data_IF_284565806524
#
_entry.id   IF_284565806524
#
_cell.length_a   1.000
_cell.length_b   1.000
_cell.length_c   1.000
_cell.angle_alpha   90.00
_cell.angle_beta   90.00
_cell.angle_gamma   90.00
#
_symmetry.space_group_name_H-M   'P 1'
#
loop_
_entity.id
_entity.type
_entity.pdbx_description
1 polymer ?
#
# COMPACT_ATOMS: atom_id res chain seq x y z
N UNK A 1 36.61 67.60 46.14
CA UNK A 1 37.41 66.48 45.07
C UNK A 1 37.18 65.29 44.97
N UNK A 2 35.93 64.65 44.51
CA UNK A 2 35.45 63.08 44.60
C UNK A 2 35.65 63.21 42.73
N UNK A 3 36.04 62.45 42.85
CA UNK A 3 35.99 61.40 41.13
C UNK A 3 35.01 60.57 41.39
N UNK A 4 34.17 60.31 40.80
CA UNK A 4 32.88 58.92 41.08
C UNK A 4 33.35 58.54 38.71
N UNK A 5 33.86 57.62 39.44
CA UNK A 5 34.48 56.60 38.09
C UNK A 5 32.80 55.52 37.87
N UNK A 6 32.38 56.03 37.00
CA UNK A 6 31.61 55.46 36.22
C UNK A 6 31.89 54.04 35.38
N UNK A 7 31.19 52.48 36.07
CA UNK A 7 31.90 51.11 35.05
C UNK A 7 30.44 51.04 34.02
N UNK A 8 30.91 51.03 33.20
CA UNK A 8 29.75 50.74 31.60
C UNK A 8 29.80 49.36 32.07
N UNK A 9 28.82 48.54 32.51
CA UNK A 9 28.66 46.92 31.76
C UNK A 9 28.32 47.09 30.55
N UNK A 10 29.49 46.40 29.67
CA UNK A 10 29.04 46.09 28.75
C UNK A 10 28.14 44.52 28.64
N UNK A 11 26.84 44.42 28.32
CA UNK A 11 26.15 43.00 28.41
C UNK A 11 26.62 42.11 26.77
N UNK A 12 27.42 41.70 26.39
CA UNK A 12 27.87 41.16 25.39
C UNK A 12 26.21 39.90 25.06
N UNK A 13 25.10 40.59 24.41
CA UNK A 13 24.28 39.46 24.30
C UNK A 13 24.83 38.09 23.04
N UNK A 14 24.72 37.41 23.24
CA UNK A 14 25.31 35.41 22.68
C UNK A 14 23.82 35.73 21.81
N UNK A 15 23.79 35.74 21.00
CA UNK A 15 22.74 35.24 19.64
C UNK A 15 23.01 33.88 19.40
N UNK A 16 22.60 33.13 20.82
CA UNK A 16 22.47 31.39 20.17
C UNK A 16 21.28 31.62 18.70
N UNK A 17 21.72 31.59 17.43
CA UNK A 17 21.48 31.11 16.28
C UNK A 17 21.47 29.53 16.31
N UNK A 18 20.48 29.03 17.06
CA UNK A 18 19.54 27.65 16.85
C UNK A 18 19.87 27.62 15.32
N UNK A 19 20.38 26.90 14.30
CA UNK A 19 20.68 26.42 13.19
C UNK A 19 18.91 24.97 13.47
N UNK A 20 17.89 25.53 13.70
CA UNK A 20 17.34 24.72 13.59
C UNK A 20 17.35 23.96 12.01
N UNK A 21 17.96 22.96 11.90
CA UNK A 21 17.80 22.20 10.67
C UNK A 21 16.26 21.92 10.37
N UNK A 22 15.98 22.56 9.18
CA UNK A 22 14.72 22.33 8.85
C UNK A 22 14.85 20.79 8.21
N UNK A 23 14.14 19.75 8.60
CA UNK A 23 13.92 18.78 8.54
C UNK A 23 12.69 18.82 7.64
N UNK A 24 12.84 18.64 6.56
CA UNK A 24 11.62 18.36 5.24
C UNK A 24 11.02 17.26 5.58
N UNK A 25 9.47 16.94 5.62
CA UNK A 25 9.30 15.64 6.06
C UNK A 25 9.14 14.82 4.40
N UNK A 26 9.11 13.49 4.90
CA UNK A 26 9.67 12.60 3.96
C UNK A 26 8.25 12.02 3.49
N UNK A 27 7.99 12.31 1.75
CA UNK A 27 6.49 12.14 1.81
C UNK A 27 6.03 10.90 0.72
N UNK A 28 5.45 9.51 1.14
CA UNK A 28 5.24 8.85 0.40
C UNK A 28 3.69 8.78 0.22
N UNK A 29 3.55 8.84 -1.21
CA UNK A 29 2.27 9.09 -1.60
C UNK A 29 2.19 7.10 -2.00
N UNK A 30 0.94 6.77 -1.89
CA UNK A 30 0.74 4.92 -2.41
C UNK A 30 -1.01 5.44 -2.34
N UNK A 31 -1.01 3.89 -3.45
CA UNK A 31 -2.62 3.52 -4.04
C UNK A 31 -2.53 2.12 -5.14
N UNK A 32 -3.52 1.91 -5.46
CA UNK A 32 -3.38 0.32 -6.05
C UNK A 32 -5.10 0.89 -7.24
N UNK A 33 -5.34 -0.27 -8.29
CA UNK A 33 -6.49 -0.29 -8.81
C UNK A 33 -6.29 0.95 -9.64
N UNK A 34 -5.30 0.91 -10.46
CA UNK A 34 -4.95 1.82 -11.99
C UNK A 34 -5.00 0.94 -12.87
N UNK A 35 -6.22 1.47 -13.79
CA UNK A 35 -6.69 0.74 -14.80
C UNK A 35 -6.53 1.35 -15.73
N UNK A 36 -5.80 1.11 -17.07
CA UNK A 36 -5.33 1.79 -18.27
C UNK A 36 -6.17 2.20 -19.06
N UNK A 37 -7.24 1.80 -18.69
CA UNK A 37 -8.48 1.77 -19.92
C UNK A 37 -9.11 3.08 -19.44
N UNK A 38 -8.94 3.99 -18.44
CA UNK A 38 -9.73 5.28 -17.75
C UNK A 38 -8.67 6.26 -17.59
N UNK A 39 -9.09 7.60 -17.69
CA UNK A 39 -8.40 8.38 -17.15
C UNK A 39 -7.38 8.59 -15.99
N UNK A 40 -6.48 9.20 -15.51
CA UNK A 40 -5.53 9.16 -15.03
C UNK A 40 -5.35 10.53 -14.16
N UNK A 41 -6.51 11.46 -13.83
CA UNK A 41 -6.52 13.18 -13.63
C UNK A 41 -5.54 13.04 -12.65
N UNK A 42 -5.41 11.97 -11.05
CA UNK A 42 -5.02 11.93 -10.07
C UNK A 42 -3.79 12.31 -10.38
N UNK A 43 -2.92 11.98 -11.21
CA UNK A 43 -1.36 11.93 -11.11
C UNK A 43 -1.20 13.39 -10.93
N UNK A 44 -1.59 14.33 -11.47
CA UNK A 44 -1.88 15.71 -11.39
C UNK A 44 -2.03 16.25 -9.74
N UNK A 45 -2.73 15.55 -9.42
CA UNK A 45 -2.67 15.97 -7.80
C UNK A 45 -1.22 15.30 -6.78
N UNK A 46 -1.46 14.28 -7.34
CA UNK A 46 -0.07 13.63 -6.44
C UNK A 46 1.08 14.30 -6.90
N UNK A 47 1.63 14.83 -8.26
CA UNK A 47 2.37 16.05 -7.83
C UNK A 47 2.27 16.75 -7.17
N UNK A 48 1.48 17.64 -6.99
CA UNK A 48 1.66 18.60 -6.42
C UNK A 48 1.77 18.66 -4.80
N UNK A 49 2.19 17.24 -4.26
CA UNK A 49 2.27 16.77 -2.72
C UNK A 49 3.88 16.75 -3.23
N UNK A 50 4.40 16.99 -3.61
CA UNK A 50 6.05 17.20 -3.96
C UNK A 50 6.49 15.39 -3.19
N UNK A 51 6.26 14.36 -3.51
CA UNK A 51 6.53 13.74 -2.65
C UNK A 51 7.77 12.90 -3.42
N UNK A 52 8.22 11.77 -2.32
CA UNK A 52 10.12 11.84 -1.93
C UNK A 52 9.82 10.26 -3.16
N UNK A 53 8.66 9.47 -2.51
CA UNK A 53 8.26 8.21 -2.68
C UNK A 53 6.97 7.69 -3.62
N UNK A 54 6.56 6.37 -4.32
CA UNK A 54 5.66 5.96 -4.59
C UNK A 54 5.53 4.64 -4.54
N UNK A 55 4.12 4.12 -3.59
CA UNK A 55 4.21 3.05 -3.60
C UNK A 55 2.65 2.18 -4.46
N UNK A 56 3.01 1.32 -5.34
CA UNK A 56 2.12 0.75 -5.88
C UNK A 56 1.57 -0.18 -5.14
N UNK A 57 0.30 -1.23 -4.60
CA UNK A 57 -0.31 -2.13 -4.27
C UNK A 57 -0.86 -2.85 -4.90
N UNK A 58 -0.54 -3.01 -5.95
CA UNK A 58 -1.07 -4.27 -7.05
C UNK A 58 -2.35 -3.00 -7.78
N UNK A 59 -2.47 -4.04 -9.09
CA UNK A 59 -3.67 -3.56 -9.84
C UNK A 59 -3.22 -2.58 -10.59
N UNK A 60 -1.72 -2.47 -11.33
CA UNK A 60 -1.18 -1.37 -11.38
C UNK A 60 -1.24 -1.06 -13.31
N UNK A 61 -1.78 -2.46 -13.76
CA UNK A 61 -3.30 -2.18 -14.84
C UNK A 61 -3.86 -3.53 -15.00
N UNK A 62 -5.19 -3.62 -16.12
CA UNK A 62 -5.98 -4.45 -15.84
C UNK A 62 -5.86 -5.64 -17.39
N UNK A 63 -4.77 -6.46 -16.88
CA UNK A 63 -4.20 -7.12 -17.95
C UNK A 63 -4.77 -8.62 -18.20
N UNK A 64 -5.22 -8.90 -17.12
CA UNK A 64 -6.21 -10.21 -17.30
C UNK A 64 -6.45 -10.53 -17.91
N UNK A 65 -6.62 -12.06 -18.42
CA UNK A 65 -7.58 -12.27 -19.31
C UNK A 65 -8.38 -14.14 -19.11
N UNK A 66 -9.31 -14.42 -19.17
CA UNK A 66 -10.00 -15.66 -19.12
C UNK A 66 -9.27 -16.90 -19.25
N UNK A 67 -8.58 -16.80 -20.48
CA UNK A 67 -7.79 -18.22 -20.48
C UNK A 67 -6.23 -18.18 -20.44
N UNK A 68 -6.37 -17.20 -19.39
CA UNK A 68 -4.62 -16.68 -18.88
C UNK A 68 -3.45 -15.98 -19.63
N UNK A 69 -3.42 -16.04 -21.02
CA UNK A 69 -2.60 -15.57 -22.12
C UNK A 69 -2.07 -14.21 -21.96
N UNK A 70 -0.56 -14.12 -22.01
CA UNK A 70 -0.32 -12.63 -21.93
C UNK A 70 -0.46 -11.54 -22.70
N UNK A 71 -1.43 -11.76 -23.63
CA UNK A 71 -0.89 -11.42 -24.66
C UNK A 71 -2.03 -9.66 -24.31
N UNK A 72 -2.88 -9.56 -23.55
CA UNK A 72 -3.76 -8.58 -22.83
C UNK A 72 -2.82 -8.02 -21.93
N UNK A 73 -2.10 -8.63 -21.27
CA UNK A 73 -1.31 -8.05 -20.24
C UNK A 73 0.19 -6.91 -20.66
N UNK A 74 0.42 -7.41 -22.08
CA UNK A 74 1.50 -6.78 -23.22
C UNK A 74 0.61 -6.03 -23.29
N UNK A 75 0.05 -5.71 -24.20
CA UNK A 75 -0.83 -4.64 -24.41
C UNK A 75 -1.44 -3.59 -23.37
N UNK A 76 -1.92 -3.95 -21.99
CA UNK A 76 -1.81 -3.00 -20.64
C UNK A 76 -0.60 -2.16 -20.21
N UNK A 77 0.10 -3.35 -20.31
CA UNK A 77 1.47 -2.27 -19.99
C UNK A 77 2.23 -1.58 -20.57
N UNK A 78 1.74 -1.90 -21.91
CA UNK A 78 2.59 -0.89 -23.10
C UNK A 78 1.64 0.74 -22.99
N UNK A 79 -0.03 0.28 -22.63
CA UNK A 79 0.24 1.96 -22.63
C UNK A 79 -0.17 1.85 -21.69
N UNK A 80 -0.12 1.17 -19.79
CA UNK A 80 -0.01 2.07 -18.80
C UNK A 80 1.18 2.85 -19.04
N UNK A 81 2.13 2.27 -19.93
CA UNK A 81 3.64 2.76 -19.11
C UNK A 81 3.44 4.32 -20.24
N UNK A 82 2.61 4.49 -20.93
CA UNK A 82 2.70 5.90 -21.82
C UNK A 82 1.93 7.13 -20.57
N UNK A 83 0.84 6.25 -19.78
CA UNK A 83 0.34 6.94 -18.91
C UNK A 83 0.88 7.45 -17.36
N UNK A 84 1.71 6.69 -17.34
CA UNK A 84 2.50 6.92 -15.84
C UNK A 84 3.43 8.40 -16.31
N UNK A 85 3.12 9.41 -15.24
CA UNK A 85 3.91 10.79 -15.94
C UNK A 85 5.73 10.75 -15.34
N UNK A 86 6.43 11.65 -16.28
CA UNK A 86 7.60 11.60 -16.39
C UNK A 86 8.15 11.92 -15.14
N UNK A 87 7.50 12.60 -14.26
CA UNK A 87 7.98 12.94 -12.49
C UNK A 87 8.03 11.87 -11.57
N UNK A 88 7.11 11.23 -11.52
CA UNK A 88 6.98 9.61 -10.83
C UNK A 88 8.64 8.94 -11.54
N UNK A 89 8.80 8.74 -12.55
CA UNK A 89 10.22 8.34 -12.95
C UNK A 89 11.46 8.56 -12.54
N UNK A 90 11.83 9.53 -11.77
CA UNK A 90 12.50 10.22 -10.88
C UNK A 90 12.75 10.21 -9.44
N UNK A 91 11.51 9.51 -9.12
CA UNK A 91 11.18 9.39 -7.57
C UNK A 91 11.12 7.80 -7.58
N UNK A 92 11.25 7.49 -6.09
CA UNK A 92 11.62 6.14 -5.49
C UNK A 92 10.63 5.21 -5.70
N UNK A 93 10.64 4.18 -6.32
CA UNK A 93 9.31 3.77 -6.58
C UNK A 93 9.03 1.84 -5.94
N UNK A 94 8.25 2.13 -5.05
CA UNK A 94 7.89 0.58 -4.65
C UNK A 94 6.81 -0.40 -4.81
N UNK A 95 7.02 -1.37 -5.87
CA UNK A 95 5.92 -1.61 -6.05
C UNK A 95 5.82 -3.12 -5.71
N UNK A 96 4.48 -3.38 -5.47
CA UNK A 96 3.63 -5.14 -5.71
C UNK A 96 2.58 -4.97 -6.48
N UNK A 97 2.26 -6.27 -7.50
CA UNK A 97 1.45 -6.69 -7.91
C UNK A 97 0.11 -7.31 -7.27
N UNK A 98 -0.97 -7.56 -8.10
CA UNK A 98 -1.83 -8.07 -7.81
C UNK A 98 -2.36 -9.31 -8.92
N UNK A 99 -3.67 -9.51 -8.72
CA UNK A 99 -4.22 -10.82 -9.90
C UNK A 99 -3.96 -10.00 -11.42
N UNK A 100 -4.82 -8.66 -11.14
CA UNK A 100 -4.75 -8.14 -12.39
C UNK A 100 -3.42 -7.88 -13.09
N UNK A 101 -2.44 -7.85 -12.43
CA UNK A 101 -1.01 -7.48 -13.26
C UNK A 101 -0.51 -9.06 -13.48
N UNK A 102 -1.00 -9.62 -12.36
CA UNK A 102 -0.70 -11.46 -12.43
C UNK A 102 -0.82 -12.04 -13.70
N UNK A 103 -2.24 -12.07 -13.64
CA UNK A 103 -2.32 -12.68 -15.68
C UNK A 103 -4.12 -12.91 -15.41
N UNK A 104 -4.42 -13.55 -13.70
CA UNK A 104 -5.50 -14.19 -13.98
C UNK A 104 -6.69 -13.80 -12.41
N UNK A 105 -7.62 -13.10 -12.91
CA UNK A 105 -8.90 -12.59 -12.05
C UNK A 105 -8.58 -13.91 -10.77
N UNK A 106 -8.16 -13.61 -9.32
CA UNK A 106 -7.94 -14.11 -8.12
C UNK A 106 -7.28 -15.31 -8.49
N UNK A 107 -5.89 -15.42 -9.28
CA UNK A 107 -5.64 -16.39 -9.85
C UNK A 107 -4.06 -16.88 -8.52
N UNK A 108 -3.82 -17.74 -8.41
CA UNK A 108 -2.78 -18.56 -7.46
C UNK A 108 -1.65 -18.89 -7.71
N UNK A 109 -0.87 -20.16 -7.12
CA UNK A 109 0.12 -21.03 -7.93
C UNK A 109 -0.51 -22.20 -8.87
N UNK A 110 -1.73 -22.10 -9.33
CA UNK A 110 -1.79 -22.90 -10.42
C UNK A 110 -2.13 -22.14 -11.74
N UNK A 111 -1.54 -20.51 -11.59
CA UNK A 111 -1.65 -19.89 -12.69
C UNK A 111 -0.15 -20.03 -13.78
N UNK A 112 -0.39 -21.31 -14.56
CA UNK A 112 0.63 -21.79 -15.59
C UNK A 112 1.50 -20.72 -15.91
N UNK A 113 1.43 -19.69 -16.02
CA UNK A 113 2.33 -18.58 -16.68
C UNK A 113 2.92 -17.60 -16.07
N UNK A 114 2.62 -18.05 -14.57
CA UNK A 114 3.28 -17.06 -13.17
C UNK A 114 5.02 -16.27 -13.92
N UNK A 115 5.38 -17.13 -13.95
CA UNK A 115 7.14 -16.59 -14.74
C UNK A 115 7.32 -15.80 -15.23
N UNK A 116 6.35 -16.01 -17.03
CA UNK A 116 6.68 -15.12 -17.51
C UNK A 116 6.01 -13.42 -17.10
N UNK A 117 4.48 -13.93 -16.27
CA UNK A 117 3.93 -12.74 -15.93
C UNK A 117 5.22 -12.18 -14.93
N UNK A 118 5.78 -12.76 -13.93
CA UNK A 118 6.56 -11.98 -13.67
C UNK A 118 7.91 -11.24 -13.89
N UNK A 119 8.64 -11.90 -15.08
CA UNK A 119 8.89 -11.01 -15.97
C UNK A 119 8.66 -10.48 -17.04
N UNK A 120 7.33 -10.19 -17.43
CA UNK A 120 6.94 -9.17 -17.88
C UNK A 120 6.57 -8.05 -17.00
N UNK A 121 6.49 -8.33 -15.86
CA UNK A 121 5.95 -7.05 -15.02
C UNK A 121 7.30 -6.07 -14.35
N UNK A 122 7.91 -7.05 -14.17
CA UNK A 122 9.68 -6.84 -14.40
C UNK A 122 10.34 -5.71 -14.84
N UNK A 123 9.73 -6.14 -16.10
CA UNK A 123 10.01 -5.02 -17.57
C UNK A 123 9.48 -3.93 -17.34
N UNK A 124 8.04 -4.12 -17.43
CA UNK A 124 6.99 -3.00 -17.32
C UNK A 124 7.91 -1.95 -16.39
N UNK A 125 8.45 -2.17 -15.25
CA UNK A 125 8.82 -1.56 -14.01
C UNK A 125 10.91 -1.34 -14.37
N UNK A 126 11.09 -1.69 -15.60
CA UNK A 126 11.95 -1.29 -15.69
C UNK A 126 13.55 -1.89 -14.54
N UNK A 127 12.63 -3.11 -13.87
CA UNK A 127 13.63 -3.42 -12.89
C UNK A 127 15.10 -3.70 -13.86
N UNK A 128 16.20 -3.86 -12.31
CA UNK A 128 17.69 -4.04 -13.18
C UNK A 128 17.56 -5.55 -13.49
N UNK A 129 18.75 -5.82 -14.45
CA UNK A 129 18.44 -7.33 -14.69
C UNK A 129 19.45 -7.84 -13.43
N UNK A 130 19.96 -7.30 -12.51
CA UNK A 130 20.55 -8.39 -11.63
C UNK A 130 19.29 -7.97 -9.93
N UNK A 131 18.25 -7.21 -10.12
CA UNK A 131 17.29 -7.29 -9.03
C UNK A 131 17.24 -9.04 -9.21
N UNK A 132 17.21 -9.61 -8.10
CA UNK A 132 17.09 -10.45 -7.49
C UNK A 132 15.87 -11.53 -7.44
N UNK A 133 14.52 -10.25 -7.84
CA UNK A 133 12.95 -10.66 -8.69
C UNK A 133 13.16 -11.09 -9.44
N UNK A 134 13.82 -11.31 -9.90
CA UNK A 134 14.20 -11.94 -11.76
C UNK A 134 14.42 -13.48 -11.70
N UNK A 135 15.15 -13.76 -10.39
CA UNK A 135 15.76 -14.76 -10.28
C UNK A 135 15.26 -15.86 -9.48
N UNK A 136 14.16 -15.51 -8.51
CA UNK A 136 13.56 -16.35 -7.85
C UNK A 136 12.09 -16.41 -7.94
N UNK A 137 11.84 -17.34 -7.23
CA UNK A 137 10.46 -17.19 -7.86
C UNK A 137 9.29 -16.29 -6.96
N UNK A 138 8.45 -15.57 -7.54
CA UNK A 138 7.90 -14.64 -6.65
C UNK A 138 8.44 -12.89 -6.37
N UNK A 139 7.70 -11.74 -6.47
CA UNK A 139 7.82 -10.85 -6.74
C UNK A 139 8.27 -10.11 -5.17
N UNK A 140 8.40 -11.28 -4.12
CA UNK A 140 8.53 -9.99 -2.69
C UNK A 140 9.78 -9.68 -2.62
N UNK A 141 9.98 -8.48 -1.42
CA UNK A 141 11.43 -8.01 -1.64
C UNK A 141 11.22 -6.99 -0.35
N UNK A 142 12.39 -6.82 0.48
CA UNK A 142 12.75 -5.71 0.81
C UNK A 142 13.26 -4.53 0.34
N UNK A 143 13.36 -2.66 1.44
CA UNK A 143 14.45 -1.94 0.60
C UNK A 143 14.70 -1.44 2.08
N UNK A 144 15.39 -0.73 2.27
CA UNK A 144 15.94 -0.21 3.66
C UNK A 144 15.57 1.27 3.18
N UNK A 145 15.00 2.01 3.62
CA UNK A 145 15.50 3.86 3.75
C UNK A 145 15.73 4.35 4.50
N UNK A 146 16.51 5.54 4.57
CA UNK A 146 17.24 6.40 5.86
C UNK A 146 16.67 7.64 5.02
N UNK A 147 16.17 8.30 6.42
CA UNK A 147 15.30 9.33 6.69
C UNK A 147 15.99 10.07 7.70
N UNK A 148 16.98 10.89 7.66
CA UNK A 148 17.68 11.69 8.85
C UNK A 148 18.16 10.18 9.88
N UNK A 149 17.64 10.39 10.31
CA UNK A 149 18.14 9.00 11.97
C UNK A 149 17.50 8.04 12.03
N UNK A 150 16.34 7.88 10.93
CA UNK A 150 14.92 6.81 11.25
C UNK A 150 15.46 6.03 9.93
N UNK A 151 15.13 4.73 9.84
CA UNK A 151 15.34 4.07 9.35
C UNK A 151 13.64 3.13 8.95
N UNK A 152 13.66 2.98 7.43
CA UNK A 152 11.85 2.39 7.50
C UNK A 152 12.47 1.22 6.59
N UNK A 153 11.86 -0.13 6.90
CA UNK A 153 11.97 -1.24 6.08
C UNK A 153 10.52 -1.30 5.78
N UNK A 154 10.64 -0.72 4.04
CA UNK A 154 9.69 -1.42 3.17
C UNK A 154 9.74 -2.64 2.78
N UNK A 155 8.51 -3.59 3.09
CA UNK A 155 8.85 -5.12 2.67
C UNK A 155 7.57 -5.21 2.05
N UNK A 156 7.70 -5.47 1.02
CA UNK A 156 6.85 -6.32 -0.21
C UNK A 156 6.62 -7.42 -0.49
N UNK A 157 5.09 -7.77 0.15
CA UNK A 157 4.70 -9.25 0.38
C UNK A 157 4.23 -9.60 -1.53
N UNK A 158 4.30 -11.21 -2.08
CA UNK A 158 3.64 -11.14 -3.14
C UNK A 158 2.87 -12.55 -2.61
N UNK A 159 1.43 -12.24 -2.27
CA UNK A 159 0.39 -12.57 -2.25
C UNK A 159 -0.56 -13.13 -3.47
N UNK A 160 0.52 -13.64 -4.87
CA UNK A 160 -0.53 -14.07 -5.57
C UNK A 160 0.25 -15.70 -5.99
N UNK A 161 1.84 -15.54 -6.14
CA UNK A 161 2.63 -16.38 -6.88
C UNK A 161 2.65 -17.63 -6.13
N UNK A 162 2.60 -18.10 -5.02
CA UNK A 162 2.81 -19.09 -4.34
C UNK A 162 0.62 -19.45 -3.48
N UNK A 163 0.04 -18.30 -3.64
CA UNK A 163 -1.00 -18.72 -2.81
C UNK A 163 -1.64 -19.93 -3.19
N UNK A 164 -2.52 -20.91 -2.50
CA UNK A 164 -2.74 -21.89 -2.84
C UNK A 164 -4.12 -21.45 -2.96
N UNK A 165 -4.79 -22.26 -4.27
CA UNK A 165 -5.95 -21.73 -5.30
C UNK A 165 -7.33 -21.69 -4.17
N UNK A 166 -7.89 -20.76 -4.25
CA UNK A 166 -9.21 -19.98 -3.44
C UNK A 166 -10.46 -20.74 -4.65
N UNK A 167 -11.32 -21.07 -4.20
CA UNK A 167 -12.65 -21.83 -4.18
C UNK A 167 -14.12 -20.12 -4.01
N UNK A 168 -13.76 -19.25 -5.33
CA UNK A 168 -15.20 -18.44 -4.72
C UNK A 168 -16.73 -19.25 -5.26
N UNK A 169 -17.45 -18.78 -4.47
CA UNK A 169 -18.76 -18.54 -3.96
C UNK A 169 -20.01 -17.77 -3.78
N UNK A 170 -21.19 -17.73 -4.28
CA UNK A 170 -21.99 -17.05 -4.39
C UNK A 170 -21.84 -15.98 -3.30
N UNK A 171 -21.69 -16.47 -1.65
CA UNK A 171 -21.59 -15.54 -0.76
C UNK A 171 -20.18 -15.22 -0.51
N UNK A 172 -19.29 -15.50 -1.19
CA UNK A 172 -17.50 -15.00 -1.32
C UNK A 172 -17.14 -16.50 -0.97
N UNK A 173 -15.97 -16.36 0.02
CA UNK A 173 -14.66 -17.73 0.00
C UNK A 173 -14.76 -18.05 0.74
N UNK A 174 -15.24 -19.34 0.67
CA UNK A 174 -14.53 -20.46 2.02
C UNK A 174 -13.46 -20.50 2.72
N UNK A 175 -13.11 -20.33 4.56
CA UNK A 175 -11.58 -20.57 4.80
C UNK A 175 -11.25 -21.48 4.46
N UNK A 176 -9.88 -20.94 4.15
CA UNK A 176 -8.94 -22.26 3.68
C UNK A 176 -7.73 -23.11 4.86
N UNK A 177 -8.62 -24.07 6.08
CA UNK A 177 -7.72 -24.18 7.20
C UNK A 177 -6.99 -25.72 7.36
N UNK A 178 -6.33 -25.77 5.96
CA UNK A 178 -6.02 -27.17 5.56
C UNK A 178 -4.18 -26.61 5.82
N UNK A 179 -3.95 -27.87 6.91
CA UNK A 179 -2.27 -27.48 6.95
C UNK A 179 -1.23 -27.34 5.46
N UNK A 180 -1.94 -27.97 4.29
CA UNK A 180 -0.89 -27.56 3.16
C UNK A 180 -1.53 -26.50 2.39
N UNK A 181 -1.83 -25.86 3.32
CA UNK A 181 -2.54 -24.41 2.44
C UNK A 181 -2.09 -23.23 3.35
N UNK A 182 -1.36 -22.16 1.68
CA UNK A 182 -0.62 -20.82 2.23
C UNK A 182 -0.85 -19.54 1.44
N UNK A 183 -0.70 -18.68 1.93
CA UNK A 183 -0.85 -17.53 1.40
C UNK A 183 0.72 -16.87 0.42
N UNK A 184 1.78 -17.19 0.90
CA UNK A 184 3.55 -16.62 0.72
C UNK A 184 3.67 -18.37 0.49
N UNK A 185 3.67 -19.34 0.64
CA UNK A 185 5.10 -20.24 0.61
C UNK A 185 5.86 -20.06 1.55
N UNK A 186 6.31 -21.67 1.42
CA UNK A 186 7.31 -21.81 2.77
C UNK A 186 9.06 -20.61 2.40
N UNK A 187 9.16 -20.69 1.08
CA UNK A 187 10.68 -19.44 1.14
C UNK A 187 10.03 -18.10 0.94
N UNK A 188 9.04 -17.83 0.76
CA UNK A 188 8.66 -16.70 1.04
C UNK A 188 8.52 -15.91 2.73
N UNK A 189 7.81 -16.69 3.33
CA UNK A 189 7.88 -17.51 4.74
C UNK A 189 9.09 -16.85 5.51
N UNK A 190 10.15 -18.00 4.99
CA UNK A 190 11.17 -18.02 5.45
C UNK A 190 12.24 -16.51 5.34
N UNK A 191 11.76 -16.16 4.04
CA UNK A 191 12.76 -14.62 3.72
C UNK A 191 12.09 -13.43 4.72
N UNK A 192 10.80 -13.68 4.77
CA UNK A 192 9.96 -12.80 5.91
C UNK A 192 10.25 -12.58 6.84
N UNK A 193 10.46 -13.80 8.15
CA UNK A 193 11.44 -13.24 8.91
C UNK A 193 12.78 -12.72 9.17
N UNK A 194 13.29 -13.18 8.10
CA UNK A 194 14.76 -12.81 7.83
C UNK A 194 14.32 -11.21 7.68
N UNK A 195 13.54 -10.64 6.72
CA UNK A 195 13.12 -9.38 6.68
C UNK A 195 12.85 -8.60 7.61
N UNK A 196 12.04 -9.37 8.33
CA UNK A 196 11.67 -8.86 9.76
C UNK A 196 12.46 -8.43 11.11
N UNK A 197 13.20 -9.28 10.59
CA UNK A 197 14.66 -9.08 11.73
C UNK A 197 15.86 -7.63 11.73
N UNK A 198 15.46 -7.39 10.34
CA UNK A 198 16.27 -6.36 9.93
C UNK A 198 15.82 -5.24 10.94
N UNK A 199 16.94 -4.68 11.66
CA UNK A 199 16.99 -3.11 12.36
C UNK A 199 16.35 -2.03 11.83
N UNK A 200 15.04 -1.89 12.14
CA UNK A 200 14.41 -0.40 11.54
C UNK A 200 13.59 -0.02 12.53
N UNK A 201 13.55 1.62 12.78
CA UNK A 201 12.13 2.49 13.06
C UNK A 201 11.17 1.81 13.48
N UNK A 202 10.39 2.09 11.80
CA UNK A 202 9.12 1.77 11.52
C UNK A 202 8.90 0.45 10.28
N UNK A 203 8.31 -0.51 10.19
CA UNK A 203 8.19 -1.36 8.98
C UNK A 203 6.68 -0.68 8.43
N UNK A 204 6.81 -0.68 7.00
CA UNK A 204 6.01 -0.58 6.02
C UNK A 204 5.69 -2.14 5.08
N UNK A 205 4.51 -2.62 5.97
CA UNK A 205 4.19 -4.00 4.82
C UNK A 205 3.19 -3.88 3.87
N UNK A 206 3.60 -3.94 2.47
CA UNK A 206 3.12 -4.19 1.51
C UNK A 206 2.10 -4.97 1.56
N UNK A 207 0.90 -5.70 1.38
CA UNK A 207 -0.03 -7.09 0.65
C UNK A 207 -1.05 -6.24 0.21
N UNK A 208 -1.23 -6.77 -1.30
CA UNK A 208 -1.80 -6.68 -2.21
C UNK A 208 -3.31 -6.49 -1.78
N UNK A 209 -3.67 -8.09 -0.84
CA UNK A 209 -5.38 -7.98 -0.43
C UNK A 209 -4.98 -7.62 1.16
N UNK A 210 -6.40 -7.25 1.67
CA UNK A 210 -6.25 -6.80 2.97
C UNK A 210 -5.79 -7.79 4.10
N UNK A 211 -5.15 -7.55 4.73
CA UNK A 211 -4.76 -8.38 6.03
C UNK A 211 -5.80 -8.25 7.39
N UNK A 212 -6.14 -7.08 8.15
CA UNK A 212 -7.07 -6.96 9.25
C UNK A 212 -8.51 -7.04 8.91
N UNK A 213 -9.11 -6.92 7.98
CA UNK A 213 -10.46 -7.17 7.73
C UNK A 213 -11.01 -8.52 7.67
N UNK A 214 -11.61 -9.09 7.84
CA UNK A 214 -12.67 -10.17 8.15
C UNK A 214 -14.22 -9.89 7.26
N UNK A 215 -14.89 -9.42 7.22
CA UNK A 215 -16.24 -8.57 7.39
C UNK A 215 -16.62 -8.48 5.87
N UNK A 216 -15.88 -8.80 4.68
CA UNK A 216 -16.63 -8.71 3.69
C UNK A 216 -16.28 -9.83 2.76
N UNK A 217 -16.74 -9.98 1.43
CA UNK A 217 -17.24 -11.38 1.05
C UNK A 217 -15.86 -11.63 -0.54
N UNK A 218 -15.24 -10.42 -0.73
CA UNK A 218 -14.14 -10.62 -1.49
C UNK A 218 -12.71 -11.16 -0.87
N UNK A 219 -11.58 -11.48 -1.93
CA UNK A 219 -10.13 -11.96 -1.12
C UNK A 219 -9.92 -10.84 -0.18
N UNK A 220 -9.31 -11.00 0.65
CA UNK A 220 -8.26 -11.37 2.31
C UNK A 220 -7.93 -12.28 2.40
N UNK A 221 -6.76 -12.10 3.74
CA UNK A 221 -6.28 -12.78 3.87
C UNK A 221 -6.60 -13.83 5.60
N UNK A 222 -8.28 -13.64 5.78
CA UNK A 222 -9.01 -14.20 6.54
C UNK A 222 -9.80 -15.36 5.62
N UNK A 223 -9.38 -15.75 4.46
CA UNK A 223 -9.63 -16.67 3.76
C UNK A 223 -8.41 -17.66 3.83
N UNK A 224 -7.16 -17.41 4.51
CA UNK A 224 -6.29 -18.10 5.03
C UNK A 224 -5.74 -18.04 6.36
N UNK A 225 -6.69 -18.47 7.17
CA UNK A 225 -7.03 -17.95 8.60
C UNK A 225 -5.40 -18.54 9.29
N UNK A 226 -5.05 -19.64 9.15
CA UNK A 226 -3.50 -19.88 9.77
C UNK A 226 -2.15 -19.26 9.03
N UNK A 227 -2.62 -18.78 7.71
CA UNK A 227 -1.51 -17.72 7.39
C UNK A 227 -1.49 -16.55 7.95
N UNK A 228 -2.93 -15.59 7.92
CA UNK A 228 -3.16 -14.69 9.04
C UNK A 228 -2.93 -14.56 10.02
N UNK A 229 -3.38 -15.27 10.92
CA UNK A 229 -2.76 -15.79 12.64
C UNK A 229 -1.28 -15.51 12.72
N UNK A 230 -0.46 -16.71 11.63
CA UNK A 230 1.19 -16.51 11.34
C UNK A 230 1.54 -15.26 11.52
N UNK A 231 0.92 -14.27 10.47
CA UNK A 231 1.62 -13.56 10.12
C UNK A 231 1.51 -11.96 10.97
N UNK A 232 -0.12 -12.04 11.83
CA UNK A 232 0.04 -10.92 12.97
C UNK A 232 0.94 -11.74 14.18
N UNK A 233 1.05 -13.26 14.21
CA UNK A 233 1.89 -12.95 15.60
C UNK A 233 3.44 -13.05 15.39
N UNK A 234 3.50 -12.99 13.62
CA UNK A 234 4.80 -12.65 13.51
C UNK A 234 4.97 -11.10 13.29
N UNK A 235 4.04 -10.46 13.39
CA UNK A 235 3.85 -9.11 13.83
C UNK A 235 3.94 -8.12 14.48
N UNK A 236 3.35 -9.22 16.04
CA UNK A 236 2.99 -8.74 17.00
C UNK A 236 4.41 -9.50 18.00
N UNK A 237 5.37 -10.15 17.41
CA UNK A 237 6.43 -10.86 17.99
C UNK A 237 7.65 -9.08 18.18
N UNK A 238 7.19 -8.59 17.16
CA UNK A 238 8.35 -7.34 16.92
C UNK A 238 8.44 -6.21 17.63
N UNK A 239 9.18 -5.41 17.66
CA UNK A 239 9.11 -4.68 18.88
C UNK A 239 8.64 -3.14 17.65
N UNK A 240 9.15 -2.97 16.52
CA UNK A 240 9.47 -2.41 15.51
C UNK A 240 8.20 -2.05 15.32
N UNK A 241 7.44 -0.69 15.55
CA UNK A 241 6.06 0.00 14.63
C UNK A 241 5.76 -0.98 13.11
N UNK A 242 4.83 -1.48 12.94
CA UNK A 242 4.19 -1.81 11.82
C UNK A 242 3.05 -1.06 11.47
N UNK A 243 3.17 -0.41 9.90
CA UNK A 243 2.20 -0.08 9.47
C UNK A 243 2.05 -0.90 8.10
N UNK A 244 0.97 -1.34 7.91
CA UNK A 244 0.19 -2.41 6.26
C UNK A 244 -0.34 -1.16 5.63
N UNK A 245 0.00 -1.30 4.26
CA UNK A 245 -0.48 -0.73 3.00
C UNK A 245 -0.72 -1.75 2.35
N UNK A 246 -2.29 -1.70 2.18
CA UNK A 246 -3.19 -2.59 1.01
C UNK A 246 -4.22 -2.12 0.14
N UNK A 247 -4.44 -2.96 -1.24
CA UNK A 247 -4.84 -2.50 -2.20
C UNK A 247 -6.30 -3.65 -2.31
N UNK A 248 -6.70 -3.82 -3.53
CA UNK A 248 -7.70 -4.91 -4.05
C UNK A 248 -9.23 -4.51 -3.91
N UNK A 249 -9.65 -3.35 -3.40
CA UNK A 249 -10.47 -3.44 -3.05
C UNK A 249 -11.72 -1.93 -3.52
N UNK A 250 -11.20 -1.40 -4.69
CA UNK A 250 -11.72 -0.11 -5.16
C UNK A 250 -12.48 0.91 -4.14
N UNK A 251 -11.77 0.92 -2.96
CA UNK A 251 -12.33 1.95 -1.64
C UNK A 251 -11.06 1.81 -1.08
N UNK A 252 -10.91 2.94 -0.01
CA UNK A 252 -10.11 3.26 1.41
C UNK A 252 -10.70 3.01 2.51
N UNK A 253 -9.90 2.86 3.45
CA UNK A 253 -10.17 2.77 5.01
C UNK A 253 -9.21 2.22 5.71
N UNK A 254 -9.39 2.53 7.45
CA UNK A 254 -8.40 2.54 8.27
C UNK A 254 -8.34 1.30 8.96
N UNK A 255 -8.04 0.27 9.29
CA UNK A 255 -8.43 -0.86 10.42
C UNK A 255 -7.21 -0.80 11.27
N UNK A 256 -7.68 -1.06 12.70
CA UNK A 256 -6.57 -1.28 13.68
C UNK A 256 -6.81 -2.42 14.34
N UNK A 257 -5.28 -2.96 14.81
CA UNK A 257 -5.63 -4.36 15.83
C UNK A 257 -4.42 -4.36 16.51
N UNK A 258 -4.48 -3.86 17.93
CA UNK A 258 -3.50 -3.85 18.57
C UNK A 258 -2.36 -2.58 18.07
N UNK A 259 -1.21 -2.40 18.40
CA UNK A 259 -0.11 -2.19 17.47
C UNK A 259 -0.07 -2.00 15.97
N UNK A 260 -0.88 -2.53 15.30
CA UNK A 260 -1.14 -2.51 14.02
C UNK A 260 -2.03 -2.07 13.31
N UNK A 261 -1.58 -0.86 12.39
CA UNK A 261 -2.82 -0.43 11.66
C UNK A 261 -2.44 -1.17 9.89
N UNK A 262 -3.69 -1.07 9.61
CA UNK A 262 -3.29 -1.14 8.08
C UNK A 262 -4.35 -0.33 7.18
N UNK A 263 -3.94 0.30 6.37
CA UNK A 263 -4.89 1.55 5.31
C UNK A 263 -4.28 1.15 4.02
N UNK A 264 -5.88 0.52 3.77
CA UNK A 264 -6.50 0.27 2.59
C UNK A 264 -6.41 1.46 2.00
N UNK A 265 -5.10 1.82 0.15
CA UNK A 265 -6.37 3.14 -0.40
C UNK A 265 -5.88 2.41 -1.62
N UNK A 266 -6.95 2.10 -2.47
CA UNK A 266 -7.42 1.04 -3.40
C UNK A 266 -7.88 1.73 -4.74
N UNK A 267 -8.07 3.00 -5.17
CA UNK A 267 -8.37 3.59 -6.22
C UNK A 267 -8.08 5.05 -6.88
N UNK A 268 -7.11 4.40 -7.66
CA UNK A 268 -6.16 5.68 -7.86
C UNK A 268 -7.16 6.03 -9.34
N UNK A 269 -7.87 4.82 -9.83
CA UNK A 269 -8.93 5.65 -10.63
C UNK A 269 -9.67 4.52 -11.17
N UNK A 270 -10.06 3.54 -10.28
CA UNK A 270 -10.96 2.59 -10.67
C UNK A 270 -11.91 2.22 -9.09
N UNK A 271 -12.97 3.23 -8.67
CA UNK A 271 -13.22 3.23 -7.13
C UNK A 271 -14.74 2.47 -8.17
N UNK A 272 -15.44 2.00 -6.64
CA UNK A 272 -16.64 0.91 -6.81
C UNK A 272 -17.90 2.36 -7.27
N UNK A 273 -17.55 3.65 -6.91
CA UNK A 273 -18.51 4.55 -7.58
C UNK A 273 -18.00 5.83 -7.22
N UNK A 274 -17.60 6.39 -8.40
CA UNK A 274 -17.17 7.80 -8.66
C UNK A 274 -18.26 8.71 -9.02
N UNK A 275 -19.07 8.41 -9.90
CA UNK A 275 -19.75 9.74 -10.36
C UNK A 275 -21.41 9.36 -9.33
N UNK A 276 -21.92 10.18 -9.44
CA UNK A 276 -23.22 10.68 -8.88
C UNK A 276 -24.75 9.78 -9.46
N UNK A 277 -24.00 9.16 -10.58
CA UNK A 277 -25.44 8.36 -11.42
C UNK A 277 -24.67 7.21 -10.24
N UNK A 278 -24.11 6.90 -10.40
CA UNK A 278 -23.43 5.22 -10.00
C UNK A 278 -23.48 5.31 -8.56
N UNK A 279 -23.61 6.38 -7.77
CA UNK A 279 -23.88 6.79 -6.16
C UNK A 279 -25.33 6.38 -6.23
N UNK A 280 -26.32 6.88 -7.20
CA UNK A 280 -27.67 6.90 -7.70
C UNK A 280 -27.79 5.35 -7.95
N UNK A 281 -27.91 4.77 -8.69
CA UNK A 281 -27.75 3.05 -9.09
C UNK A 281 -27.66 2.57 -8.33
N UNK A 282 -26.93 2.56 -7.22
CA UNK A 282 -26.19 2.19 -6.07
C UNK A 282 -27.26 2.05 -5.29
N UNK A 283 -28.03 3.11 -4.93
CA UNK A 283 -29.00 3.84 -3.90
C UNK A 283 -30.46 3.14 -4.25
N UNK A 284 -30.87 2.61 -5.83
CA UNK A 284 -31.82 2.21 -6.38
C UNK A 284 -31.66 0.76 -6.42
N UNK A 285 -30.52 0.48 -5.82
CA UNK A 285 -30.53 -1.47 -5.86
C UNK A 285 -31.19 -2.09 -4.92
N UNK A 286 -31.63 -3.22 -4.71
CA UNK A 286 -32.11 -3.64 -3.03
C UNK A 286 -31.12 -3.98 -2.44
N UNK A 287 -31.39 -3.45 -1.26
CA UNK A 287 -30.45 -3.71 -0.03
C UNK A 287 -29.88 -4.63 -0.50
N UNK A 288 -30.12 -6.06 -0.27
CA UNK A 288 -29.44 -7.73 -0.50
C UNK A 288 -28.35 -7.40 -1.70
N UNK A 289 -28.53 -6.82 -2.77
CA UNK A 289 -27.53 -6.45 -3.54
C UNK A 289 -26.86 -5.48 -3.47
N UNK A 290 -27.06 -4.50 -2.64
CA UNK A 290 -25.80 -3.53 -2.89
C UNK A 290 -25.30 -3.48 -1.40
N UNK A 291 -25.93 -4.18 -0.59
CA UNK A 291 -24.84 -4.57 0.85
C UNK A 291 -23.79 -5.89 0.40
N UNK A 292 -24.59 -7.04 -0.62
CA UNK A 292 -23.14 -7.47 -1.35
C UNK A 292 -21.79 -6.79 -2.63
N UNK A 293 -22.10 -5.77 -3.34
CA UNK A 293 -21.49 -5.33 -3.97
C UNK A 293 -20.55 -3.96 -3.18
N UNK A 294 -21.61 -2.87 -2.64
CA UNK A 294 -20.84 -1.53 -2.26
C UNK A 294 -21.26 -1.46 -0.91
N UNK A 295 -22.20 -1.70 0.49
CA UNK A 295 -22.10 -1.71 1.49
C UNK A 295 -21.15 -0.48 2.06
N UNK A 296 -20.99 0.93 1.84
CA UNK A 296 -20.22 1.87 2.68
C UNK A 296 -20.66 1.71 4.39
N UNK A 297 -21.02 0.47 4.74
CA UNK A 297 -21.69 0.44 6.34
C UNK A 297 -21.12 -1.05 6.15
N UNK A 298 -19.85 -1.36 5.63
CA UNK A 298 -19.38 -2.58 6.14
C UNK A 298 -18.76 -2.57 6.85
N UNK A 299 -19.67 -2.97 8.27
CA UNK A 299 -18.56 -2.92 9.33
C UNK A 299 -17.94 -3.63 9.85
N UNK A 300 -16.60 -3.74 10.18
CA UNK A 300 -15.48 -4.76 10.39
C UNK A 300 -14.97 -4.27 11.94
N UNK A 301 -15.15 -5.46 12.87
CA UNK A 301 -14.65 -5.23 13.99
C UNK A 301 -13.12 -4.57 14.11
N UNK A 302 -12.20 -4.79 13.21
CA UNK A 302 -11.42 -3.33 13.17
C UNK A 302 -11.33 -2.52 12.41
N UNK A 303 -12.15 -2.11 12.09
CA UNK A 303 -12.34 -0.96 11.16
C UNK A 303 -12.53 0.51 11.71
N UNK A 304 -12.08 1.45 11.60
CA UNK A 304 -11.98 2.75 12.83
C UNK A 304 -12.63 4.26 12.11
N UNK A 305 -12.85 3.75 10.77
CA UNK A 305 -13.67 4.71 10.36
C UNK A 305 -14.78 4.66 9.32
N UNK A 306 -15.37 5.53 8.41
CA UNK A 306 -16.18 5.05 7.84
C UNK A 306 -15.27 4.45 6.42
N UNK A 307 -15.58 3.27 5.28
CA UNK A 307 -15.41 3.02 4.25
C UNK A 307 -15.08 4.50 2.83
N UNK A 308 -14.30 4.47 2.00
CA UNK A 308 -13.92 5.83 1.15
C UNK A 308 -14.38 4.83 -0.10
N UNK A 309 -15.65 5.32 -0.46
CA UNK A 309 -15.59 4.58 -2.65
C UNK A 309 -15.72 5.19 -3.37
N UNK A 310 -14.50 6.78 -3.47
CA UNK A 310 -14.47 7.54 -4.46
C UNK A 310 -13.01 7.41 -4.93
N UNK A 311 -12.49 8.16 -6.21
CA UNK A 311 -10.91 7.68 -6.32
C UNK A 311 -10.06 8.42 -5.16
N UNK A 312 -9.30 7.98 -4.85
CA UNK A 312 -8.20 8.28 -3.64
C UNK A 312 -7.11 8.09 -3.88
N UNK A 313 -5.60 8.65 -3.16
CA UNK A 313 -5.19 7.85 -3.11
C UNK A 313 -4.32 8.20 -1.21
N UNK A 314 -3.66 7.38 -0.90
CA UNK A 314 -2.96 7.44 0.34
C UNK A 314 -1.93 8.31 0.27
N UNK A 315 -1.27 9.08 1.60
CA UNK A 315 -0.49 9.99 1.74
C UNK A 315 0.69 9.95 2.83
N UNK A 316 1.31 9.56 2.94
CA UNK A 316 2.27 9.10 4.93
C UNK A 316 3.37 10.10 4.41
N UNK A 317 3.49 11.19 5.73
CA UNK A 317 4.43 12.68 5.71
C UNK A 317 4.84 11.70 7.23
N UNK A 318 6.24 11.65 7.45
CA UNK A 318 7.11 10.89 7.70
C UNK A 318 8.15 12.25 8.19
N UNK A 319 7.71 12.88 9.84
CA UNK A 319 8.60 13.60 10.51
C UNK A 319 9.48 12.89 11.37
N UNK A 320 11.18 13.20 11.23
CA UNK A 320 12.07 12.49 11.79
C UNK A 320 12.14 13.20 12.96
N UNK A 321 12.31 14.44 12.82
CA UNK A 321 12.37 14.85 14.22
C UNK A 321 11.48 14.84 15.63
N UNK A 322 10.13 14.30 15.43
CA UNK A 322 8.92 14.42 16.18
C UNK A 322 8.65 12.93 16.36
N UNK A 323 9.45 12.44 15.42
CA UNK A 323 9.66 10.29 15.60
C UNK A 323 7.79 10.35 15.05
N UNK A 324 7.20 10.49 14.21
CA UNK A 324 5.61 10.63 13.90
C UNK A 324 5.72 10.14 12.24
N UNK A 325 4.18 9.81 12.26
CA UNK A 325 3.51 9.49 10.45
C UNK A 325 2.30 10.45 10.91
N UNK A 326 2.31 10.72 9.98
CA UNK A 326 0.96 10.91 9.22
C UNK A 326 0.45 10.51 8.40
N UNK A 327 -0.52 9.82 8.06
CA UNK A 327 -0.88 9.16 7.11
C UNK A 327 -2.39 9.61 6.65
N UNK A 328 -3.02 10.17 5.63
CA UNK A 328 -4.22 10.71 5.29
C UNK A 328 -4.60 9.55 3.74
N UNK A 329 -5.73 9.87 4.05
CA UNK A 329 -6.66 9.41 2.73
C UNK A 329 -6.89 10.50 1.89
N UNK A 330 -6.97 10.73 0.69
CA UNK A 330 -6.53 12.34 0.10
C UNK A 330 -7.74 11.64 -0.88
N UNK A 331 -8.62 12.63 -1.60
CA UNK A 331 -9.89 12.39 -2.77
C UNK A 331 -8.51 12.96 -3.93
N UNK A 332 -9.51 12.97 -4.97
CA UNK A 332 -8.85 13.42 -6.30
C UNK A 332 -8.29 15.08 -6.32
N UNK A 333 -9.34 15.72 -5.63
CA UNK A 333 -8.98 17.48 -5.25
C UNK A 333 -7.37 17.21 -4.19
N UNK A 334 -6.71 16.46 -4.04
CA UNK A 334 -5.97 16.89 -2.70
C UNK A 334 -6.47 17.00 -1.47
N UNK A 335 -8.26 16.95 -1.12
CA UNK A 335 -8.41 16.97 0.11
C UNK A 335 -8.15 15.71 1.00
N UNK A 336 -7.77 16.06 2.09
CA UNK A 336 -7.81 14.57 3.33
C UNK A 336 -9.20 14.37 3.75
N UNK A 337 -9.82 13.37 3.27
CA UNK A 337 -11.62 12.46 4.11
C UNK A 337 -10.79 11.88 5.20
N UNK A 338 -9.64 11.30 5.80
CA UNK A 338 -9.60 10.50 6.61
C UNK A 338 -8.17 10.31 7.17
N UNK A 339 -7.65 10.98 8.31
CA UNK A 339 -6.09 10.98 8.57
C UNK A 339 -5.71 10.07 10.11
N UNK A 340 -4.61 9.77 9.90
CA UNK A 340 -3.86 8.47 11.41
C UNK A 340 -3.03 8.98 11.47
N UNK A 341 -2.74 9.78 12.69
CA UNK A 341 -1.07 9.47 13.46
C UNK A 341 -0.78 9.05 14.25
N UNK A 342 0.31 8.26 13.92
CA UNK A 342 1.59 7.20 14.71
C UNK A 342 2.44 8.09 14.71
N UNK A 343 2.87 7.61 16.01
CA UNK A 343 4.19 7.75 16.54
C UNK A 343 4.97 6.35 16.51
N UNK A 344 6.06 6.44 15.86
CA UNK A 344 7.28 5.61 15.67
C UNK A 344 8.15 5.05 16.78
#
# INVERSE_FOLDING_TARGET
MNKLYTYRLFFLFFIFLSNQSIANDYKIAFGSCLDQELPQPIWKTIEGEDVDSFIFLGDNVYGDSMDGKLNKMKLAYKKQKKMIPSWLKEKDLFYIWDDHDYGVNDGGSEYKYRKEAQQLYLDFWNSKKDDKRRSQEGTYFNSIINIDDLKLNIIGLDTRYFRSSTKNRQDGYEPLDKENITMLGKDQWTWLYDALSNEADLIILLSSVQVLPTNHQFEKWEIFPNERVKLLNALGNIKTKTIILSGDRHRAGVYEYGDIVEITSSSLNKAIADSWYEKLILNLMPKSIRKKLIDPKEQDEFQINELISEVNYGLMTIDSINRTVLIEIKDISGKPIQSYLKEI
#
